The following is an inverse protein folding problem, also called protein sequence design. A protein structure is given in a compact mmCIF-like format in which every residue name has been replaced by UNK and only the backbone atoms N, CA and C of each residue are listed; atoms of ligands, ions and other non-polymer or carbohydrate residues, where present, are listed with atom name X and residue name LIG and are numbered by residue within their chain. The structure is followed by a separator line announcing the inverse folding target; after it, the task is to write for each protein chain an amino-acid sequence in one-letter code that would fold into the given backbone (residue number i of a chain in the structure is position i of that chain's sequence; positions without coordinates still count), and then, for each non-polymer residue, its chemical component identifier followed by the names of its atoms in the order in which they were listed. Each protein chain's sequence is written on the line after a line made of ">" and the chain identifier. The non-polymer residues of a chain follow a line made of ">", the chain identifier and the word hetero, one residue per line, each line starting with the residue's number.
data_IF_730463193452
#
_entry.id   IF_730463193452
#
_cell.length_a   1.000
_cell.length_b   1.000
_cell.length_c   1.000
_cell.angle_alpha   90.00
_cell.angle_beta   90.00
_cell.angle_gamma   90.00
#
_symmetry.space_group_name_H-M   'P 1'
#
loop_
_entity.id
_entity.type
_entity.pdbx_description
1 polymer ?
#
# COMPACT_ATOMS: atom_id res chain seq x y z
N UNK A 1 -7.88 -4.43 -18.24
CA UNK A 1 -7.39 -5.45 -17.18
C UNK A 1 -7.49 -7.02 -17.89
N UNK A 2 -7.31 -7.66 -16.53
CA UNK A 2 -7.05 -8.86 -16.54
C UNK A 2 -7.67 -10.06 -15.70
N UNK A 3 -8.94 -10.33 -15.43
CA UNK A 3 -9.97 -11.02 -13.90
C UNK A 3 -9.75 -12.40 -14.22
N UNK A 4 -9.40 -12.89 -13.26
CA UNK A 4 -9.11 -14.10 -12.91
C UNK A 4 -10.09 -14.56 -11.49
N UNK A 5 -10.97 -15.95 -11.44
CA UNK A 5 -11.84 -15.95 -10.56
C UNK A 5 -10.64 -17.39 -10.50
N UNK A 6 -10.83 -18.21 -8.96
CA UNK A 6 -10.04 -19.28 -9.05
C UNK A 6 -10.46 -20.30 -8.14
N UNK A 7 -11.36 -21.20 -7.65
CA UNK A 7 -11.66 -22.02 -6.94
C UNK A 7 -10.84 -23.03 -6.18
N UNK A 8 -10.43 -23.14 -5.00
CA UNK A 8 -9.28 -23.40 -4.13
C UNK A 8 -10.03 -23.56 -2.85
N UNK A 9 -9.73 -25.15 -2.12
CA UNK A 9 -10.17 -25.01 -0.75
C UNK A 9 -9.53 -24.29 0.05
N UNK A 10 -10.31 -23.33 0.29
CA UNK A 10 -10.45 -22.04 1.12
C UNK A 10 -11.35 -21.61 1.90
N UNK A 11 -11.07 -21.33 3.33
CA UNK A 11 -12.36 -21.36 4.03
C UNK A 11 -12.93 -19.97 3.64
N UNK A 12 -12.61 -18.72 3.62
CA UNK A 12 -13.16 -17.78 2.88
C UNK A 12 -12.84 -17.18 2.00
N UNK A 13 -14.20 -16.38 0.63
CA UNK A 13 -13.40 -15.99 -0.33
C UNK A 13 -12.68 -14.90 -0.08
N UNK A 14 -11.61 -14.61 -0.57
CA UNK A 14 -10.38 -13.38 -1.17
C UNK A 14 -10.56 -12.49 -2.58
N UNK A 15 -10.05 -11.23 -2.23
CA UNK A 15 -9.73 -10.19 -3.72
C UNK A 15 -8.25 -9.75 -3.37
N UNK A 16 -7.49 -10.26 -4.41
CA UNK A 16 -6.26 -9.50 -4.90
C UNK A 16 -6.40 -8.81 -5.64
N UNK A 17 -5.79 -7.52 -5.69
CA UNK A 17 -6.10 -6.71 -6.86
C UNK A 17 -4.53 -6.03 -6.87
N UNK A 18 -3.77 -6.24 -8.18
CA UNK A 18 -2.55 -5.12 -8.17
C UNK A 18 -2.63 -4.83 -9.62
N UNK A 19 -1.71 -3.60 -9.28
CA UNK A 19 -1.07 -2.73 -10.42
C UNK A 19 0.11 -2.39 -10.37
N UNK A 20 0.38 -2.46 -12.08
CA UNK A 20 1.74 -2.11 -12.20
C UNK A 20 2.28 -0.74 -11.79
N UNK A 21 3.72 -0.64 -10.52
CA UNK A 21 4.04 -0.01 -10.59
C UNK A 21 5.44 0.66 -10.73
N UNK A 22 6.56 1.28 -10.23
CA UNK A 22 7.44 1.85 -10.46
C UNK A 22 8.72 0.95 -9.80
N UNK A 23 9.76 1.14 -9.94
CA UNK A 23 11.13 0.47 -9.37
C UNK A 23 11.50 1.65 -8.19
N UNK A 24 12.18 1.17 -7.19
CA UNK A 24 12.23 1.88 -5.99
C UNK A 24 12.96 3.22 -5.67
N UNK A 25 13.70 3.87 -7.28
CA UNK A 25 14.50 5.13 -7.78
C UNK A 25 13.23 5.72 -8.13
N UNK A 26 12.25 5.36 -8.53
CA UNK A 26 11.30 6.53 -9.13
C UNK A 26 10.79 7.24 -8.43
N UNK A 27 10.89 8.70 -8.63
CA UNK A 27 10.20 9.83 -7.97
C UNK A 27 8.73 9.29 -7.13
N UNK A 28 7.81 8.61 -8.29
CA UNK A 28 6.95 7.97 -7.26
C UNK A 28 6.59 6.78 -6.27
N UNK A 29 7.67 6.42 -5.96
CA UNK A 29 7.84 5.28 -4.94
C UNK A 29 7.59 5.87 -3.53
N UNK A 30 7.72 6.81 -3.09
CA UNK A 30 7.69 7.17 -1.40
C UNK A 30 6.30 7.48 -1.82
N UNK A 31 5.85 8.29 -2.74
CA UNK A 31 3.98 8.96 -2.86
C UNK A 31 3.22 7.15 -2.64
N UNK A 32 3.54 6.29 -3.60
CA UNK A 32 2.80 4.96 -3.82
C UNK A 32 2.90 4.45 -2.36
N UNK A 33 4.20 4.28 -1.48
CA UNK A 33 4.83 3.87 -0.20
C UNK A 33 3.69 4.25 0.19
N UNK A 34 3.67 5.56 0.83
CA UNK A 34 2.64 6.59 1.89
C UNK A 34 0.97 6.44 1.39
N UNK A 35 0.78 5.83 -0.20
CA UNK A 35 -0.63 5.80 -0.02
C UNK A 35 -1.15 4.43 0.35
N UNK A 36 0.26 3.46 0.10
CA UNK A 36 -0.17 2.21 0.59
C UNK A 36 -0.88 2.16 2.39
N UNK A 37 0.05 2.90 3.10
CA UNK A 37 0.25 3.08 4.43
C UNK A 37 -1.08 3.64 4.94
N UNK A 38 -1.63 5.03 4.14
CA UNK A 38 -2.47 5.01 4.13
C UNK A 38 -4.25 4.56 4.32
N UNK A 39 -3.63 3.87 3.07
CA UNK A 39 -5.21 2.30 3.13
C UNK A 39 -5.26 1.42 4.23
N UNK A 40 -3.48 1.20 4.74
CA UNK A 40 -3.97 -0.44 4.93
C UNK A 40 -3.47 -0.14 6.67
N UNK A 41 -2.32 0.88 6.84
CA UNK A 41 -1.20 0.87 7.90
C UNK A 41 -2.21 1.09 9.25
N UNK A 42 -2.42 0.10 9.70
CA UNK A 42 -3.12 0.69 11.42
C UNK A 42 -4.40 0.51 11.32
N UNK A 43 -5.02 0.56 12.69
CA UNK A 43 -6.41 0.50 12.58
C UNK A 43 -7.79 1.78 12.23
N UNK A 44 -6.77 2.88 12.07
CA UNK A 44 -7.18 3.91 11.91
C UNK A 44 -7.25 4.19 10.08
N UNK A 45 -6.36 3.63 9.04
CA UNK A 45 -6.33 3.48 7.92
C UNK A 45 -7.72 3.41 6.95
N UNK A 46 -7.96 4.35 6.04
CA UNK A 46 -9.19 4.24 5.45
C UNK A 46 -10.17 2.92 4.71
N UNK A 47 -9.16 1.62 4.45
CA UNK A 47 -9.30 0.40 4.01
C UNK A 47 -9.77 -0.02 5.65
N UNK A 48 -9.35 -0.05 6.85
CA UNK A 48 -9.54 -1.31 7.98
C UNK A 48 -10.61 -0.29 8.54
N UNK A 49 -10.85 0.67 8.37
CA UNK A 49 -11.96 1.59 9.29
C UNK A 49 -13.18 1.18 8.01
N UNK A 50 -13.13 0.97 6.74
CA UNK A 50 -14.53 1.33 5.87
C UNK A 50 -15.05 -0.11 5.19
N UNK A 51 -14.05 -1.64 5.63
CA UNK A 51 -14.15 -2.84 5.45
C UNK A 51 -14.13 -3.46 6.47
N UNK A 52 -13.29 -3.10 7.35
CA UNK A 52 -12.94 -4.19 8.78
C UNK A 52 -13.56 -3.57 9.93
N UNK A 53 -13.72 -2.22 10.26
CA UNK A 53 -14.45 -2.00 11.62
C UNK A 53 -15.78 -1.93 11.30
N UNK A 54 -16.22 -0.89 10.19
CA UNK A 54 -17.67 -1.10 10.03
C UNK A 54 -17.64 -0.67 8.41
N UNK A 55 -18.59 -1.55 7.57
CA UNK A 55 -19.42 -2.02 7.99
C UNK A 55 -19.37 -3.68 8.27
N UNK A 56 -18.19 -3.70 8.31
CA UNK A 56 -17.58 -5.08 8.59
C UNK A 56 -17.43 -6.33 7.01
N UNK A 57 -17.54 -5.71 6.00
CA UNK A 57 -16.95 -6.51 4.70
C UNK A 57 -16.12 -7.40 4.86
N UNK A 58 -15.16 -7.29 5.50
CA UNK A 58 -13.96 -8.15 5.47
C UNK A 58 -13.52 -8.21 6.90
N UNK A 59 -12.36 -9.65 6.45
CA UNK A 59 -11.93 -10.49 7.81
C UNK A 59 -10.27 -9.19 8.15
N UNK A 60 -9.62 -9.19 7.04
CA UNK A 60 -8.84 -8.50 7.00
C UNK A 60 -8.55 -8.08 5.66
N UNK A 61 -7.62 -6.87 5.54
CA UNK A 61 -6.97 -6.26 4.64
C UNK A 61 -6.13 -5.66 5.02
N UNK A 62 -5.12 -5.30 3.48
CA UNK A 62 -3.85 -5.20 3.58
C UNK A 62 -3.50 -4.47 2.50
N UNK A 63 -2.34 -3.32 1.84
CA UNK A 63 -2.07 -2.39 1.17
C UNK A 63 -0.43 -2.54 1.04
N UNK A 64 0.36 -2.93 -0.19
CA UNK A 64 1.28 -2.67 0.26
C UNK A 64 1.93 -2.10 -1.31
N UNK A 65 3.08 -1.24 -1.64
CA UNK A 65 4.11 -1.05 -2.63
C UNK A 65 5.69 -1.97 -2.47
N UNK A 66 5.48 -2.61 -3.66
CA UNK A 66 6.86 -3.27 -3.85
C UNK A 66 8.19 -2.85 -3.85
N UNK A 67 9.21 -3.00 -3.33
CA UNK A 67 10.00 -2.13 -3.36
C UNK A 67 11.41 -3.33 -3.74
N UNK A 68 11.20 -2.82 -4.66
CA UNK A 68 12.23 -3.91 -5.92
C UNK A 68 13.23 -2.99 -6.99
N UNK A 69 14.10 -3.17 -7.41
CA UNK A 69 15.31 -3.09 -8.36
C UNK A 69 14.35 -2.78 -9.65
N UNK A 70 13.44 -3.54 -10.15
CA UNK A 70 12.37 -3.54 -11.40
C UNK A 70 11.11 -2.89 -10.85
N UNK A 71 10.79 -2.81 -11.87
CA UNK A 71 9.09 -2.58 -11.73
C UNK A 71 8.43 -3.63 -10.69
N UNK A 72 8.06 -2.97 -9.95
CA UNK A 72 7.09 -3.14 -8.98
C UNK A 72 5.82 -3.75 -8.93
N UNK A 73 5.15 -4.02 -7.68
CA UNK A 73 3.44 -3.67 -7.72
C UNK A 73 2.91 -3.53 -6.94
N UNK A 74 2.07 -2.30 -6.92
CA UNK A 74 1.04 -1.92 -5.91
C UNK A 74 -0.21 -2.29 -5.58
N UNK A 75 0.38 -3.10 -4.52
CA UNK A 75 -1.30 -4.44 -4.54
C UNK A 75 -1.96 -4.56 -3.46
N UNK A 76 -3.39 -4.77 -3.09
CA UNK A 76 -4.34 -4.35 -2.61
C UNK A 76 -4.64 -5.57 -2.36
N UNK A 77 -5.29 -6.59 -0.96
CA UNK A 77 -5.83 -7.48 -0.83
C UNK A 77 -6.61 -7.14 0.30
N UNK A 78 -8.05 -8.00 0.06
CA UNK A 78 -9.02 -8.25 1.07
C UNK A 78 -9.32 -9.81 1.32
N UNK A 79 -10.03 -10.04 2.48
CA UNK A 79 -10.53 -11.60 2.92
C UNK A 79 -11.91 -10.75 3.49
N UNK A 80 -12.96 -11.75 2.49
CA UNK A 80 -14.65 -11.53 2.95
C UNK A 80 -14.73 -11.99 4.24
N UNK A 81 -15.55 -11.25 4.95
CA UNK A 81 -16.65 -11.92 5.89
C UNK A 81 -17.48 -12.97 5.24
N UNK A 82 -17.59 -14.35 6.53
CA UNK A 82 -19.03 -15.15 5.98
C UNK A 82 -19.98 -13.97 5.56
N UNK A 83 -20.83 -14.58 4.88
CA UNK A 83 -22.02 -14.52 4.18
C UNK A 83 -21.96 -12.90 3.29
N UNK A 84 -20.90 -12.54 3.26
CA UNK A 84 -20.33 -11.29 2.32
C UNK A 84 -20.34 -11.47 1.14
N UNK A 85 -21.50 -11.50 -0.07
CA UNK A 85 -20.76 -11.47 -1.52
C UNK A 85 -19.22 -10.79 -1.85
N UNK A 86 -18.41 -11.56 -2.42
CA UNK A 86 -17.24 -10.76 -3.03
C UNK A 86 -17.35 -10.10 -3.85
N UNK A 87 -18.24 -9.55 -4.50
CA UNK A 87 -18.66 -8.30 -5.46
C UNK A 87 -19.15 -7.15 -4.48
N UNK A 88 -19.62 -7.25 -3.39
CA UNK A 88 -19.94 -6.24 -2.62
C UNK A 88 -19.18 -5.91 -1.89
N UNK A 89 -17.84 -6.95 -1.27
CA UNK A 89 -16.61 -6.14 -1.00
C UNK A 89 -15.70 -5.68 -2.08
N UNK A 90 -15.50 -6.02 -3.24
CA UNK A 90 -15.09 -5.80 -4.14
C UNK A 90 -15.46 -4.67 -4.69
N UNK A 91 -16.76 -3.52 -4.40
CA UNK A 91 -17.34 -2.80 -4.36
C UNK A 91 -16.71 -1.54 -3.69
N UNK A 92 -16.82 -2.06 -2.33
CA UNK A 92 -16.65 -1.25 -1.62
C UNK A 92 -14.49 -0.81 -0.97
N UNK A 93 -14.30 -2.12 -2.16
CA UNK A 93 -12.73 -1.70 -1.95
C UNK A 93 -12.23 -0.60 -2.66
N UNK A 94 -12.98 -0.78 -4.43
CA UNK A 94 -12.73 -0.09 -5.40
C UNK A 94 -13.79 1.82 -4.87
N UNK A 95 -14.95 2.00 -4.31
CA UNK A 95 -15.35 2.97 -3.51
C UNK A 95 -14.43 3.96 -2.73
N UNK A 96 -13.34 3.27 -1.95
CA UNK A 96 -12.18 3.58 -0.99
C UNK A 96 -10.87 4.42 -2.03
N UNK A 97 -10.67 3.13 -3.14
CA UNK A 97 -9.47 3.46 -3.92
C UNK A 97 -9.84 4.48 -4.48
N UNK A 98 -10.97 5.31 -4.97
CA UNK A 98 -11.77 6.23 -6.52
C UNK A 98 -11.73 7.38 -5.37
N UNK A 99 -12.48 7.19 -3.96
CA UNK A 99 -12.10 8.83 -3.45
C UNK A 99 -10.82 9.40 -3.18
N UNK A 100 -9.83 8.58 -3.37
CA UNK A 100 -8.50 9.16 -3.28
C UNK A 100 -7.82 9.60 -4.73
N UNK A 101 -8.54 9.62 -5.77
CA UNK A 101 -8.60 10.55 -6.96
C UNK A 101 -9.07 11.73 -6.86
N UNK A 102 -10.36 11.54 -6.16
CA UNK A 102 -11.08 12.93 -6.00
C UNK A 102 -10.67 13.88 -5.20
N UNK A 103 -10.61 13.43 -4.01
CA UNK A 103 -10.43 13.83 -2.32
C UNK A 103 -8.88 14.06 -2.12
N UNK A 104 -8.26 15.52 -1.67
CA UNK A 104 -7.32 15.09 -0.86
C UNK A 104 -7.16 14.22 0.55
N UNK A 105 -6.07 13.41 1.00
CA UNK A 105 -6.16 13.15 2.41
C UNK A 105 -6.15 14.01 3.01
N UNK A 106 -6.87 13.68 4.52
CA UNK A 106 -6.74 14.71 5.30
C UNK A 106 -5.81 14.82 6.06
N UNK A 107 -5.25 16.06 6.69
CA UNK A 107 -3.96 17.09 7.82
C UNK A 107 -3.37 15.33 8.53
N UNK A 108 -4.56 14.98 8.85
CA UNK A 108 -4.43 14.04 10.31
C UNK A 108 -4.42 12.97 9.75
N UNK A 109 -4.58 12.31 8.54
CA UNK A 109 -4.47 11.01 7.96
C UNK A 109 -2.64 11.32 7.91
N UNK A 110 -2.58 12.44 6.70
CA UNK A 110 -1.06 12.63 6.79
C UNK A 110 0.18 12.26 7.51
N UNK A 111 -0.34 13.70 8.71
CA UNK A 111 0.68 13.76 9.67
C UNK A 111 0.45 12.61 10.75
N UNK A 112 -0.63 11.52 10.70
CA UNK A 112 -0.38 10.10 11.16
C UNK A 112 0.41 9.39 10.75
N UNK A 113 0.59 8.86 9.07
CA UNK A 113 1.42 8.11 7.92
C UNK A 113 2.87 8.42 8.42
N UNK A 114 3.10 10.33 8.35
CA UNK A 114 4.62 10.73 8.47
C UNK A 114 5.35 10.37 9.80
N UNK A 115 4.48 10.15 11.26
CA UNK A 115 4.53 9.77 11.82
C UNK A 115 5.22 8.30 12.29
N UNK A 116 4.14 7.26 11.70
CA UNK A 116 4.41 5.82 11.75
C UNK A 116 5.45 5.59 11.20
N UNK A 117 6.11 6.57 9.60
CA UNK A 117 6.98 6.18 8.64
C UNK A 117 8.39 6.59 9.76
N UNK A 118 8.49 8.24 10.52
CA UNK A 118 9.35 8.33 10.91
C UNK A 118 9.74 7.55 12.21
N UNK A 119 8.76 7.00 12.98
CA UNK A 119 8.96 6.09 14.19
C UNK A 119 9.30 4.67 13.55
N UNK A 120 9.30 4.00 12.82
CA UNK A 120 9.47 2.67 12.41
C UNK A 120 11.17 3.44 11.73
N UNK A 121 11.34 4.06 10.73
CA UNK A 121 12.56 4.24 11.22
C UNK A 121 13.74 5.04 11.99
N UNK A 122 13.46 5.61 12.86
CA UNK A 122 13.88 5.84 14.39
C UNK A 122 14.72 4.21 14.62
N UNK A 123 13.56 3.12 14.92
CA UNK A 123 13.41 1.88 15.64
C UNK A 123 14.31 1.25 14.78
N UNK A 124 14.22 1.01 13.59
CA UNK A 124 14.80 0.36 12.49
C UNK A 124 16.44 0.67 12.85
N UNK A 125 17.06 1.86 13.00
CA UNK A 125 18.34 2.64 13.43
C UNK A 125 18.89 2.23 15.04
N UNK A 126 17.99 1.94 15.67
CA UNK A 126 18.32 1.92 17.04
C UNK A 126 19.21 0.32 17.41
N UNK A 127 18.79 -0.51 16.38
CA UNK A 127 20.08 -1.86 16.78
C UNK A 127 20.76 -1.66 15.88
N UNK A 128 22.40 -2.79 16.05
CA UNK A 128 22.70 -2.57 14.97
C UNK A 128 22.43 -3.82 13.60
N UNK A 129 21.70 -4.81 14.14
CA UNK A 129 21.10 -5.94 13.25
C UNK A 129 20.00 -4.69 12.36
N UNK A 130 19.20 -4.01 12.68
CA UNK A 130 18.40 -2.83 11.98
C UNK A 130 19.05 -1.85 11.29
N UNK A 131 19.85 -1.20 11.61
CA UNK A 131 21.38 -0.17 10.74
C UNK A 131 21.51 -1.52 9.38
N UNK A 132 22.33 -2.61 9.94
CA UNK A 132 23.22 -3.63 9.15
C UNK A 132 22.01 -3.92 7.91
N UNK A 133 20.71 -4.40 7.97
CA UNK A 133 19.50 -4.67 7.51
C UNK A 133 18.83 -3.56 6.51
N UNK A 134 19.13 -2.63 7.00
CA UNK A 134 18.95 -1.54 6.07
C UNK A 134 20.03 -0.98 5.06
N UNK A 135 21.13 -0.93 5.53
CA UNK A 135 22.06 -0.63 4.82
C UNK A 135 22.04 -2.04 3.52
N UNK A 136 22.06 -3.48 4.09
CA UNK A 136 21.71 -4.18 2.78
C UNK A 136 21.14 -4.15 2.02
N UNK A 137 19.61 -3.92 2.27
CA UNK A 137 19.02 -4.06 1.49
C UNK A 137 18.47 -2.46 0.55
N UNK A 138 19.11 -1.40 0.59
CA UNK A 138 19.18 -0.26 0.17
C UNK A 138 20.29 -0.64 -1.13
N UNK A 139 21.66 -0.99 -0.17
CA UNK A 139 22.51 -1.22 -1.53
C UNK A 139 22.58 -1.75 -1.88
N UNK A 140 21.77 -3.43 -1.84
CA UNK A 140 20.68 -4.46 -3.02
C UNK A 140 20.35 -3.89 -4.17
N UNK A 141 19.10 -2.95 -3.53
CA UNK A 141 18.06 -3.07 -4.34
C UNK A 141 17.98 -1.47 -4.73
N UNK A 142 18.19 -0.50 -4.46
CA UNK A 142 18.52 0.79 -5.28
C UNK A 142 19.58 0.96 -5.68
N UNK A 143 20.93 0.19 -5.05
CA UNK A 143 22.28 0.91 -5.16
C UNK A 143 22.51 2.06 -4.88
N UNK A 144 21.72 3.22 -4.00
CA UNK A 144 21.39 4.42 -3.80
C UNK A 144 22.12 4.35 -2.37
N UNK A 145 22.69 3.45 -1.43
CA UNK A 145 23.60 3.63 -0.48
C UNK A 145 24.95 4.38 -1.18
N UNK A 146 24.74 4.94 -1.59
CA UNK A 146 26.44 6.19 -1.96
C UNK A 146 26.72 7.14 -0.71
N UNK A 147 27.64 7.18 -0.29
CA UNK A 147 28.18 8.32 0.33
C UNK A 147 27.48 8.14 2.05
N UNK A 148 27.08 7.05 2.58
CA UNK A 148 26.76 7.24 4.02
C UNK A 148 25.19 7.66 4.47
N UNK A 149 24.40 8.25 2.97
CA UNK A 149 22.98 9.09 3.52
C UNK A 149 21.79 8.12 4.04
N UNK A 150 22.17 7.27 4.99
CA UNK A 150 20.90 6.43 5.56
C UNK A 150 19.84 7.23 5.48
N UNK A 151 19.29 8.39 5.34
CA UNK A 151 18.25 9.28 5.89
C UNK A 151 17.59 9.79 4.31
N UNK A 152 18.48 9.57 3.59
CA UNK A 152 17.92 9.35 1.82
C UNK A 152 16.49 9.75 1.70
N UNK A 153 15.99 8.38 1.98
CA UNK A 153 14.56 7.68 1.30
C UNK A 153 14.00 8.30 2.67
N UNK A 154 14.15 8.47 3.74
CA UNK A 154 13.32 9.03 5.42
C UNK A 154 13.22 10.44 4.63
N UNK A 155 14.13 11.51 3.53
CA UNK A 155 14.08 12.55 2.93
C UNK A 155 12.85 12.70 1.67
N UNK A 156 13.00 11.51 1.28
CA UNK A 156 11.84 11.62 -0.05
C UNK A 156 10.63 11.10 0.07
N UNK A 157 10.35 10.52 1.51
CA UNK A 157 9.05 10.48 2.32
C UNK A 157 8.39 11.69 3.28
N UNK A 158 9.66 12.30 3.57
CA UNK A 158 8.99 13.55 4.17
C UNK A 158 8.54 14.88 3.55
N UNK A 159 8.72 14.66 1.82
CA UNK A 159 8.62 15.25 0.73
C UNK A 159 7.63 14.79 0.33
N UNK A 160 6.75 14.23 0.72
CA UNK A 160 5.46 13.38 -0.25
C UNK A 160 4.34 14.44 0.68
N UNK A 161 3.30 15.26 -0.57
CA UNK A 161 2.37 16.17 0.05
C UNK A 161 1.28 15.66 -0.18
N UNK A 162 -0.16 15.73 0.08
CA UNK A 162 -1.45 15.24 -0.33
C UNK A 162 -1.57 15.14 -1.73
N UNK A 163 -1.40 16.23 -2.29
CA UNK A 163 -1.55 16.16 -3.63
C UNK A 163 -0.70 15.31 -4.67
N UNK A 164 0.76 14.90 -4.22
CA UNK A 164 1.37 14.01 -4.69
C UNK A 164 0.62 12.85 -4.85
N UNK A 165 -0.03 12.78 -2.87
CA UNK A 165 -0.53 10.96 -3.33
C UNK A 165 -1.72 11.06 -3.97
N UNK A 166 -2.57 12.18 -4.17
CA UNK A 166 -4.01 12.35 -5.26
C UNK A 166 -3.40 11.72 -6.57
N UNK A 167 -2.27 12.67 -6.92
CA UNK A 167 -1.70 12.28 -8.21
C UNK A 167 -1.59 10.66 -8.85
N UNK A 168 -0.69 10.14 -7.66
CA UNK A 168 -0.64 8.92 -8.27
C UNK A 168 -1.56 7.94 -7.82
N UNK A 169 -2.33 8.43 -6.98
CA UNK A 169 -3.98 7.46 -6.89
C UNK A 169 -4.71 7.65 -8.45
N UNK A 170 -4.98 8.90 -9.15
CA UNK A 170 -5.05 9.05 -10.59
C UNK A 170 -4.48 8.21 -11.33
N UNK A 171 -2.78 8.38 -11.48
CA UNK A 171 -1.78 7.46 -12.47
C UNK A 171 -1.85 5.97 -12.12
N UNK A 172 -1.99 5.56 -11.09
CA UNK A 172 -1.48 4.01 -11.47
C UNK A 172 -3.20 3.43 -10.73
N UNK A 173 -3.57 3.69 -9.97
CA UNK A 173 -4.91 3.25 -9.30
C UNK A 173 -6.15 2.92 -9.90
N UNK A 174 -5.84 2.85 -11.43
CA UNK A 174 -6.80 2.27 -13.17
C UNK A 174 -7.39 1.30 -13.01
N UNK A 175 -8.53 1.03 -12.68
CA UNK A 175 -9.47 -0.27 -12.75
C UNK A 175 -8.95 -1.20 -14.31
N UNK A 176 -8.82 -0.34 -15.36
CA UNK A 176 -8.24 -0.60 -16.31
C UNK A 176 -7.36 -1.48 -16.76
N UNK A 177 -6.00 -0.75 -16.02
CA UNK A 177 -4.85 -1.34 -15.87
C UNK A 177 -4.37 -2.12 -14.79
N UNK A 178 -5.62 -2.73 -13.71
CA UNK A 178 -5.62 -3.88 -12.86
C UNK A 178 -5.66 -5.11 -13.32
N UNK A 179 -4.78 -5.77 -12.65
CA UNK A 179 -4.81 -7.77 -12.49
C UNK A 179 -5.57 -7.69 -11.02
N UNK A 180 -6.88 -8.51 -11.33
CA UNK A 180 -7.50 -9.18 -10.41
C UNK A 180 -8.16 -10.47 -10.40
N UNK A 181 -7.36 -10.92 -8.84
CA UNK A 181 -7.44 -12.52 -8.71
C UNK A 181 -8.60 -12.46 -7.48
N UNK A 182 -9.99 -13.46 -7.42
CA UNK A 182 -10.97 -13.90 -6.61
C UNK A 182 -10.68 -15.44 -6.55
N UNK A 183 -10.07 -15.38 -5.16
CA UNK A 183 -10.20 -16.74 -4.29
C UNK A 183 -11.52 -16.85 -3.84
N UNK A 184 -12.38 -18.34 -4.76
CA UNK A 184 -13.24 -18.68 -3.82
C UNK A 184 -13.25 -20.05 -3.94
N UNK A 185 -13.93 -20.26 -2.19
CA UNK A 185 -13.92 -21.89 -1.82
C UNK A 185 -13.90 -22.91 -3.31
#
# INVERSE_FOLDING_TARGET
>A
ARRRVVNKEVALPAIHIAFSAVHVDHPDFAALSFLSGVLATGKSSRLYRHLVYDPQKATSVSCSMDEKKDDGLFHVTAQARPEIAIEELEQALWDELNKLKTELITLREWERMRNIIRSEWAQSLETTLGRAQWIGRYTTISGRYHNGQLDALENDFMRVSPEDIRRVAQSYLIPEKSNTVILKP
#
